data_IF_785400531285
#
_entry.id   IF_785400531285
#
_cell.length_a   1.000
_cell.length_b   1.000
_cell.length_c   1.000
_cell.angle_alpha   90.00
_cell.angle_beta   90.00
_cell.angle_gamma   90.00
#
_symmetry.space_group_name_H-M   'P 1'
#
loop_
_entity.id
_entity.type
_entity.pdbx_description
1 polymer ?
#
# COMPACT_ATOMS: atom_id res chain seq x y z
N UNK A 1 24.32 45.86 -75.51
CA UNK A 1 25.10 47.33 -75.17
C UNK A 1 24.64 48.13 -74.07
N UNK A 2 25.05 48.54 -72.93
CA UNK A 2 26.10 48.34 -72.50
C UNK A 2 26.49 48.54 -70.66
N UNK A 3 27.09 47.16 -70.03
CA UNK A 3 28.63 47.88 -69.56
C UNK A 3 28.50 49.00 -69.04
N UNK A 4 28.76 49.42 -68.17
CA UNK A 4 29.36 48.74 -66.60
C UNK A 4 29.62 50.15 -65.71
N UNK A 5 29.47 49.46 -64.04
CA UNK A 5 30.66 49.65 -63.12
C UNK A 5 30.61 50.64 -61.90
N UNK A 6 30.67 50.37 -61.14
CA UNK A 6 31.50 51.17 -59.60
C UNK A 6 30.25 51.31 -59.00
N UNK A 7 30.06 52.29 -58.17
CA UNK A 7 30.95 51.51 -56.74
C UNK A 7 30.22 52.39 -55.28
N UNK A 8 29.54 51.68 -54.36
CA UNK A 8 29.35 51.86 -52.69
C UNK A 8 29.73 53.78 -52.33
N UNK A 9 28.54 53.78 -51.70
CA UNK A 9 28.69 55.10 -49.80
C UNK A 9 27.16 55.53 -50.13
N UNK A 10 26.78 55.81 -48.96
CA UNK A 10 26.90 55.58 -47.60
C UNK A 10 25.41 55.96 -47.30
N UNK A 11 25.14 55.36 -46.15
CA UNK A 11 23.94 55.77 -45.33
C UNK A 11 24.31 55.02 -44.15
N UNK A 12 25.97 54.95 -43.67
CA UNK A 12 25.85 55.12 -42.18
C UNK A 12 25.15 54.95 -41.18
N UNK A 13 25.31 53.72 -40.28
CA UNK A 13 25.33 52.96 -39.23
C UNK A 13 25.04 54.16 -38.07
N UNK A 14 24.13 54.99 -37.91
CA UNK A 14 23.62 55.34 -36.48
C UNK A 14 21.96 55.42 -36.20
N UNK A 15 21.74 54.44 -37.24
CA UNK A 15 19.94 53.83 -36.74
C UNK A 15 19.75 52.76 -36.03
N UNK A 16 21.09 52.04 -36.88
CA UNK A 16 21.49 50.45 -36.33
C UNK A 16 22.09 50.40 -34.68
N UNK A 17 22.68 51.86 -34.64
CA UNK A 17 23.77 51.74 -33.22
C UNK A 17 22.30 52.29 -32.16
N UNK A 18 21.33 52.78 -32.30
CA UNK A 18 20.08 53.23 -31.66
C UNK A 18 19.26 52.14 -31.28
N UNK A 19 18.96 51.06 -32.06
CA UNK A 19 18.27 50.28 -31.88
C UNK A 19 19.12 48.95 -30.96
N UNK A 20 20.10 48.89 -31.27
CA UNK A 20 21.03 47.68 -30.28
C UNK A 20 21.31 48.27 -29.09
N UNK A 21 21.26 49.85 -28.92
CA UNK A 21 21.87 50.56 -27.23
C UNK A 21 20.05 50.26 -26.72
N UNK A 22 19.02 50.42 -27.51
CA UNK A 22 17.40 50.20 -26.51
C UNK A 22 17.55 48.63 -26.29
N UNK A 23 17.86 47.78 -27.24
CA UNK A 23 17.36 46.42 -27.17
C UNK A 23 18.38 46.58 -25.45
N UNK A 24 20.03 46.86 -25.42
CA UNK A 24 20.76 46.53 -24.53
C UNK A 24 20.00 46.69 -23.51
N UNK A 25 19.31 47.76 -22.92
CA UNK A 25 18.65 48.19 -21.42
C UNK A 25 17.82 47.67 -20.93
N UNK A 26 17.09 46.65 -21.36
CA UNK A 26 16.48 46.02 -21.15
C UNK A 26 16.52 44.12 -20.55
N UNK A 27 17.84 44.16 -20.61
CA UNK A 27 18.64 42.78 -20.09
C UNK A 27 19.45 42.58 -18.94
N UNK A 28 19.69 43.66 -18.10
CA UNK A 28 20.61 43.41 -17.84
C UNK A 28 20.14 43.06 -15.33
N UNK A 29 19.38 41.79 -16.36
CA UNK A 29 19.18 40.97 -15.30
C UNK A 29 20.52 40.25 -15.14
N UNK A 30 21.44 41.23 -14.67
CA UNK A 30 22.58 40.18 -14.32
C UNK A 30 21.84 39.29 -13.46
N UNK A 31 22.52 37.71 -13.89
CA UNK A 31 22.03 36.76 -12.79
C UNK A 31 23.32 37.01 -12.04
N UNK A 32 23.31 37.91 -11.20
CA UNK A 32 24.40 37.96 -10.18
C UNK A 32 24.26 36.56 -9.68
N UNK A 33 25.26 35.60 -9.87
CA UNK A 33 25.10 34.14 -8.89
C UNK A 33 24.84 34.38 -7.43
N UNK A 34 23.96 33.73 -7.38
CA UNK A 34 23.60 34.05 -5.88
C UNK A 34 24.38 32.98 -4.76
N UNK A 35 26.02 33.40 -5.63
CA UNK A 35 27.41 33.48 -4.98
C UNK A 35 27.32 34.09 -3.77
N UNK A 36 26.68 34.34 -2.65
CA UNK A 36 27.14 34.81 -1.81
C UNK A 36 28.65 35.28 -1.25
N UNK A 37 28.99 36.15 -1.82
CA UNK A 37 30.93 36.38 -1.52
C UNK A 37 31.10 36.93 -0.04
N UNK A 38 29.91 37.20 0.76
CA UNK A 38 30.58 38.11 1.73
C UNK A 38 30.82 36.61 3.11
N UNK A 39 31.65 37.20 4.01
CA UNK A 39 32.94 36.19 4.71
C UNK A 39 32.07 35.70 6.10
N UNK A 40 30.87 36.22 6.17
CA UNK A 40 29.66 34.84 7.09
C UNK A 40 29.16 34.25 6.43
N UNK A 41 28.80 33.79 4.98
CA UNK A 41 28.50 32.54 4.52
C UNK A 41 30.24 31.90 3.83
N UNK A 42 31.37 32.23 4.16
CA UNK A 42 31.93 30.95 3.86
C UNK A 42 32.05 29.55 4.57
N UNK A 43 31.74 29.40 5.86
CA UNK A 43 31.50 28.57 6.36
C UNK A 43 30.38 27.68 5.94
N UNK A 44 28.89 28.28 5.46
CA UNK A 44 27.94 27.19 5.05
C UNK A 44 28.09 26.81 3.87
N UNK A 45 29.10 27.83 2.94
CA UNK A 45 29.43 27.47 1.45
C UNK A 45 29.92 25.77 1.50
N UNK A 46 30.95 25.41 2.57
CA UNK A 46 31.46 24.21 2.86
C UNK A 46 30.38 23.08 3.02
N UNK A 47 29.24 23.36 3.99
CA UNK A 47 28.40 22.61 4.46
C UNK A 47 27.53 22.21 3.78
N UNK A 48 27.44 22.52 2.65
CA UNK A 48 26.59 22.35 1.55
C UNK A 48 27.18 21.02 0.55
N UNK A 49 28.46 21.34 0.63
CA UNK A 49 29.10 19.48 0.19
C UNK A 49 28.73 18.57 1.10
N UNK A 50 28.25 18.05 1.10
CA UNK A 50 27.90 16.82 2.20
C UNK A 50 28.73 15.90 1.61
N UNK A 51 29.97 15.06 2.05
CA UNK A 51 31.15 13.81 1.79
C UNK A 51 29.65 12.20 2.11
N UNK A 52 28.74 12.32 1.32
CA UNK A 52 28.11 11.11 1.50
C UNK A 52 28.21 10.22 0.94
N UNK A 53 28.66 9.15 1.59
CA UNK A 53 28.59 7.69 0.82
C UNK A 53 27.43 7.36 -0.10
N UNK A 54 27.67 7.51 -0.86
CA UNK A 54 26.42 6.48 -2.31
C UNK A 54 26.71 5.50 -1.95
N UNK A 55 25.69 4.44 -1.56
CA UNK A 55 25.41 3.14 -1.93
C UNK A 55 26.02 2.66 -3.09
N UNK A 56 26.29 1.31 -3.37
CA UNK A 56 27.19 0.76 -4.73
C UNK A 56 26.00 0.50 -5.01
N UNK A 57 25.60 0.80 -6.50
CA UNK A 57 23.99 0.40 -7.13
C UNK A 57 24.44 -0.57 -7.89
N UNK A 58 25.53 -1.36 -7.85
CA UNK A 58 25.72 -2.39 -8.98
C UNK A 58 25.95 -3.33 -8.04
N UNK A 59 25.95 -3.22 -7.11
CA UNK A 59 26.07 -4.54 -5.93
C UNK A 59 25.35 -6.01 -6.51
N UNK A 60 24.03 -5.93 -6.48
CA UNK A 60 23.61 -7.13 -7.00
C UNK A 60 23.80 -7.67 -8.84
N UNK A 61 24.80 -6.65 -9.35
CA UNK A 61 25.55 -7.15 -10.76
C UNK A 61 26.53 -7.79 -9.76
N UNK A 62 27.09 -7.51 -9.43
CA UNK A 62 28.41 -7.92 -8.94
C UNK A 62 28.38 -9.44 -8.02
N UNK A 63 27.43 -9.28 -7.08
CA UNK A 63 26.80 -10.77 -6.30
C UNK A 63 26.43 -11.39 -7.10
N UNK A 64 25.63 -11.52 -8.23
CA UNK A 64 25.52 -12.88 -9.32
C UNK A 64 26.62 -13.00 -10.05
N UNK A 65 27.58 -12.12 -10.42
CA UNK A 65 28.61 -12.64 -11.08
C UNK A 65 30.10 -13.37 -10.09
N UNK A 66 29.82 -13.58 -8.61
CA UNK A 66 30.40 -14.07 -7.93
C UNK A 66 30.26 -15.59 -7.87
N UNK A 67 31.58 -16.17 -7.25
CA UNK A 67 31.30 -17.33 -7.45
C UNK A 67 30.34 -17.85 -5.59
N UNK A 68 29.89 -19.03 -5.77
CA UNK A 68 29.19 -19.72 -4.59
C UNK A 68 29.86 -18.98 -2.85
N UNK A 69 31.29 -19.37 -3.05
CA UNK A 69 32.01 -19.07 -2.17
C UNK A 69 32.50 -17.19 -2.21
N UNK A 70 32.58 -16.68 -2.54
CA UNK A 70 32.60 -15.43 -2.59
C UNK A 70 31.69 -14.49 -2.55
N UNK A 71 30.14 -15.20 -2.70
CA UNK A 71 28.90 -14.67 -2.26
C UNK A 71 28.70 -15.11 -1.04
N UNK A 72 29.36 -16.07 -0.15
CA UNK A 72 29.39 -16.59 1.35
C UNK A 72 29.94 -15.50 2.27
N UNK A 73 31.28 -15.34 1.51
CA UNK A 73 32.41 -14.79 2.12
C UNK A 73 31.65 -12.83 2.30
N UNK A 74 31.45 -12.48 0.94
CA UNK A 74 30.46 -11.36 1.18
C UNK A 74 28.92 -11.11 2.44
N UNK A 75 28.44 -12.41 2.24
CA UNK A 75 26.97 -12.43 2.68
C UNK A 75 27.68 -12.29 4.66
N UNK A 76 29.03 -12.99 4.75
CA UNK A 76 29.26 -13.02 5.90
C UNK A 76 29.79 -11.75 6.20
N UNK A 77 30.09 -10.93 5.63
CA UNK A 77 30.91 -9.63 5.79
C UNK A 77 30.18 -8.41 5.83
N UNK A 78 28.75 -8.58 5.51
CA UNK A 78 27.95 -7.56 5.01
C UNK A 78 26.56 -7.89 6.82
N UNK A 79 27.02 -8.75 7.13
CA UNK A 79 26.18 -9.75 8.28
C UNK A 79 24.62 -10.24 7.71
N UNK A 80 24.46 -10.53 6.83
CA UNK A 80 23.01 -11.34 6.07
C UNK A 80 23.41 -12.40 6.07
N UNK A 81 22.14 -12.53 7.53
CA UNK A 81 22.22 -14.56 7.54
C UNK A 81 21.42 -14.96 6.14
N UNK A 82 21.90 -16.28 6.15
CA UNK A 82 20.84 -17.17 5.29
C UNK A 82 19.43 -17.14 5.66
N UNK A 83 18.56 -17.03 4.42
CA UNK A 83 17.32 -16.55 5.33
C UNK A 83 17.07 -18.06 5.61
N UNK A 84 16.81 -18.32 6.72
CA UNK A 84 15.64 -19.30 7.64
C UNK A 84 14.78 -19.98 6.53
N UNK A 85 14.76 -21.44 6.49
CA UNK A 85 13.63 -21.54 5.47
C UNK A 85 12.44 -21.40 6.65
N UNK A 86 11.38 -21.15 5.69
CA UNK A 86 10.47 -20.32 6.76
C UNK A 86 9.60 -21.71 7.23
N UNK A 87 9.82 -22.32 7.81
CA UNK A 87 9.19 -23.24 8.54
C UNK A 87 9.06 -22.56 9.65
N UNK A 88 7.57 -22.15 9.97
CA UNK A 88 6.85 -21.64 10.85
C UNK A 88 6.21 -23.06 11.53
N UNK A 89 6.42 -22.85 12.75
CA UNK A 89 5.48 -23.74 13.62
C UNK A 89 4.25 -23.17 13.45
N UNK A 90 3.11 -24.34 13.39
CA UNK A 90 2.07 -24.84 13.03
C UNK A 90 1.11 -23.42 14.45
N UNK A 91 -0.14 -22.68 14.08
CA UNK A 91 -0.76 -21.74 14.88
C UNK A 91 -2.13 -22.66 15.06
N UNK A 92 -1.85 -22.50 16.49
CA UNK A 92 -3.37 -23.60 16.96
C UNK A 92 -3.98 -22.41 17.11
N UNK A 93 -5.31 -22.77 16.68
CA UNK A 93 -6.81 -21.90 16.44
C UNK A 93 -7.76 -22.79 16.67
N UNK A 94 -8.52 -22.68 18.22
CA UNK A 94 -8.96 -23.27 18.51
C UNK A 94 -10.97 -22.76 17.82
N UNK A 95 -10.84 -21.47 17.67
CA UNK A 95 -12.07 -21.12 17.02
C UNK A 95 -11.75 -19.84 15.80
N UNK A 96 -12.82 -19.87 14.80
CA UNK A 96 -12.89 -19.84 13.42
C UNK A 96 -13.58 -18.20 13.69
N UNK A 97 -12.64 -17.17 12.73
CA UNK A 97 -12.64 -15.65 12.81
C UNK A 97 -14.77 -15.39 12.69
N UNK A 98 -15.42 -15.90 11.70
CA UNK A 98 -16.59 -15.63 11.18
C UNK A 98 -17.66 -16.83 11.24
N UNK A 99 -18.25 -16.35 11.08
CA UNK A 99 -19.86 -17.61 11.08
C UNK A 99 -19.49 -18.15 9.88
N UNK A 100 -19.82 -19.34 9.31
CA UNK A 100 -20.00 -20.25 7.90
C UNK A 100 -20.90 -19.55 7.37
N UNK A 101 -22.29 -19.93 7.89
CA UNK A 101 -23.63 -19.40 7.44
C UNK A 101 -24.42 -18.57 8.24
N UNK A 102 -24.35 -17.33 8.22
CA UNK A 102 -24.97 -16.45 8.80
C UNK A 102 -26.38 -16.28 8.59
N UNK A 103 -27.02 -16.75 9.88
CA UNK A 103 -28.62 -16.33 9.95
C UNK A 103 -29.03 -15.55 9.32
N UNK A 104 -30.26 -15.01 8.19
CA UNK A 104 -30.83 -13.79 7.83
C UNK A 104 -32.44 -14.30 8.59
N UNK A 105 -32.81 -13.02 9.20
CA UNK A 105 -34.11 -13.16 10.00
C UNK A 105 -34.33 -13.18 8.44
N UNK A 106 -35.96 -14.15 8.68
CA UNK A 106 -36.86 -13.66 8.04
C UNK A 106 -37.69 -12.17 7.72
N UNK A 107 -37.43 -11.65 6.35
CA UNK A 107 -38.80 -10.41 6.32
C UNK A 107 -39.92 -10.38 6.89
N UNK A 108 -40.49 -9.78 8.20
CA UNK A 108 -41.36 -9.71 8.81
C UNK A 108 -41.36 -9.70 9.75
N UNK A 109 -40.82 -10.11 10.62
CA UNK A 109 -40.96 -9.88 12.18
C UNK A 109 -41.84 -8.53 12.80
N UNK A 110 -42.52 -8.09 11.94
CA UNK A 110 -43.31 -6.82 12.20
C UNK A 110 -44.22 -7.17 11.70
N UNK A 111 -44.36 -6.86 10.42
CA UNK A 111 -45.34 -6.47 9.30
C UNK A 111 -45.35 -7.08 7.84
N UNK A 112 -45.21 -8.50 7.58
CA UNK A 112 -45.22 -9.21 6.28
C UNK A 112 -46.38 -9.85 6.30
N UNK A 113 -46.77 -9.23 5.19
CA UNK A 113 -48.30 -10.78 4.16
C UNK A 113 -48.13 -11.60 3.98
N UNK A 114 -49.17 -12.36 4.05
CA UNK A 114 -48.82 -13.83 3.70
C UNK A 114 -48.51 -14.04 1.92
N UNK A 115 -48.77 -13.14 1.19
CA UNK A 115 -48.03 -13.52 -0.10
C UNK A 115 -47.13 -12.73 -0.98
N UNK A 116 -46.14 -12.40 -0.50
CA UNK A 116 -44.95 -11.55 -1.30
C UNK A 116 -43.80 -13.09 -1.84
N UNK A 117 -43.14 -12.56 -2.75
CA UNK A 117 -42.70 -13.28 -3.70
C UNK A 117 -41.45 -13.34 -2.97
N UNK A 118 -40.58 -12.38 -1.71
CA UNK A 118 -39.49 -12.44 -0.83
C UNK A 118 -39.56 -13.79 0.13
N UNK A 119 -40.84 -13.86 0.32
CA UNK A 119 -41.50 -15.19 1.14
C UNK A 119 -41.42 -16.78 0.48
N UNK A 120 -41.56 -16.47 -0.80
CA UNK A 120 -41.27 -17.82 -1.18
C UNK A 120 -39.71 -18.53 -1.07
N UNK A 121 -38.80 -17.36 -1.64
CA UNK A 121 -37.80 -17.38 -1.73
C UNK A 121 -37.37 -17.87 0.08
N UNK A 122 -37.53 -17.06 0.96
CA UNK A 122 -37.28 -17.51 2.42
C UNK A 122 -37.78 -18.90 2.76
N UNK A 123 -38.74 -19.06 2.14
CA UNK A 123 -39.41 -20.61 2.50
C UNK A 123 -38.59 -21.80 1.62
N UNK A 124 -38.09 -21.43 0.31
CA UNK A 124 -36.92 -22.52 0.08
C UNK A 124 -35.47 -22.38 0.59
N UNK A 125 -35.16 -20.94 1.04
CA UNK A 125 -34.03 -21.05 1.75
C UNK A 125 -34.13 -21.66 3.14
N UNK A 126 -34.80 -21.73 3.71
CA UNK A 126 -35.61 -22.45 5.02
C UNK A 126 -35.61 -24.09 5.34
N UNK A 127 -36.34 -24.29 4.08
CA UNK A 127 -36.17 -26.02 3.97
C UNK A 127 -34.67 -26.57 3.66
N UNK A 128 -33.76 -25.67 2.08
CA UNK A 128 -32.56 -25.91 2.30
C UNK A 128 -31.84 -26.10 3.91
N UNK A 129 -31.58 -24.99 4.63
CA UNK A 129 -31.06 -24.56 5.68
C UNK A 129 -31.68 -26.03 6.56
N UNK A 130 -33.02 -26.49 6.84
CA UNK A 130 -33.58 -27.78 7.31
C UNK A 130 -32.91 -29.24 7.19
N UNK A 131 -32.22 -29.52 6.23
CA UNK A 131 -31.64 -30.16 5.85
C UNK A 131 -30.03 -29.92 5.88
N UNK A 132 -28.98 -28.84 5.83
CA UNK A 132 -27.60 -28.69 6.26
C UNK A 132 -28.14 -28.97 7.78
N UNK A 133 -28.83 -28.14 8.72
CA UNK A 133 -28.47 -28.49 9.82
C UNK A 133 -29.01 -30.03 10.66
N UNK A 134 -30.44 -30.75 9.90
CA UNK A 134 -29.90 -32.25 10.27
C UNK A 134 -29.01 -32.74 10.01
N UNK A 135 -28.05 -32.90 9.15
CA UNK A 135 -26.72 -33.39 8.87
C UNK A 135 -25.65 -32.67 9.77
N UNK A 136 -25.66 -31.53 9.96
CA UNK A 136 -24.54 -31.12 11.05
C UNK A 136 -25.12 -31.20 12.33
N UNK A 137 -25.93 -31.29 13.02
CA UNK A 137 -26.32 -32.40 14.53
C UNK A 137 -25.99 -33.15 14.42
N UNK A 138 -26.10 -34.31 13.19
CA UNK A 138 -25.48 -35.40 13.21
C UNK A 138 -24.32 -35.47 12.86
N UNK A 139 -23.05 -34.65 12.38
CA UNK A 139 -21.85 -34.71 12.89
C UNK A 139 -21.18 -34.24 14.61
N UNK A 140 -22.34 -33.35 15.15
CA UNK A 140 -21.96 -33.11 16.76
C UNK A 140 -21.99 -34.59 17.20
N UNK A 141 -23.82 -34.95 16.50
CA UNK A 141 -23.85 -36.30 17.83
C UNK A 141 -22.51 -37.45 17.39
N UNK A 142 -21.53 -37.12 16.39
CA UNK A 142 -20.36 -37.98 16.52
C UNK A 142 -19.68 -37.98 17.30
N UNK A 143 -19.20 -36.61 17.22
CA UNK A 143 -18.33 -36.22 18.18
C UNK A 143 -18.23 -36.17 19.64
N UNK A 144 -19.69 -35.80 20.03
CA UNK A 144 -20.08 -35.75 21.61
C UNK A 144 -21.69 -36.38 21.42
N UNK A 145 -21.63 -37.35 22.06
CA UNK A 145 -22.82 -38.05 21.68
C UNK A 145 -23.93 -38.13 22.77
N UNK A 146 -23.69 -37.09 23.62
CA UNK A 146 -24.48 -36.92 24.56
C UNK A 146 -25.76 -35.53 24.34
N UNK A 147 -25.09 -34.82 23.18
CA UNK A 147 -25.46 -33.93 23.01
C UNK A 147 -27.22 -33.65 22.68
N UNK A 148 -28.28 -32.83 23.29
CA UNK A 148 -29.12 -32.81 22.92
C UNK A 148 -29.71 -31.15 22.92
N UNK A 149 -30.33 -30.91 21.68
CA UNK A 149 -30.19 -29.44 21.27
C UNK A 149 -31.67 -28.86 21.84
N UNK A 150 -32.06 -29.74 22.52
CA UNK A 150 -33.79 -29.16 23.17
C UNK A 150 -32.83 -28.30 24.73
N UNK A 151 -32.11 -29.03 25.20
CA UNK A 151 -31.47 -28.82 26.11
C UNK A 151 -30.24 -27.54 26.27
N UNK A 152 -29.65 -27.55 25.13
CA UNK A 152 -28.66 -26.59 24.26
C UNK A 152 -29.16 -25.34 24.76
N UNK A 153 -30.57 -24.91 24.35
CA UNK A 153 -30.47 -23.84 24.48
C UNK A 153 -30.81 -23.21 26.03
N UNK A 154 -31.16 -24.30 26.97
CA UNK A 154 -31.12 -23.53 28.45
C UNK A 154 -29.78 -23.14 29.26
N UNK A 155 -28.84 -24.17 28.46
CA UNK A 155 -27.26 -24.15 28.76
C UNK A 155 -26.36 -22.66 27.85
N UNK A 156 -27.16 -22.54 26.72
CA UNK A 156 -26.73 -21.41 26.15
C UNK A 156 -26.92 -20.14 26.55
N UNK A 157 -28.40 -20.19 27.13
CA UNK A 157 -28.79 -18.73 27.80
C UNK A 157 -27.91 -18.45 28.95
N UNK A 158 -27.87 -19.88 30.03
CA UNK A 158 -27.17 -19.31 31.29
C UNK A 158 -25.70 -19.01 31.05
N UNK A 159 -25.01 -19.43 30.15
CA UNK A 159 -23.65 -19.28 29.57
C UNK A 159 -23.62 -17.51 29.19
N UNK A 160 -24.64 -17.39 28.16
CA UNK A 160 -24.86 -15.67 27.78
C UNK A 160 -24.94 -15.13 29.69
N UNK A 161 -25.67 -15.43 30.21
CA UNK A 161 -25.72 -14.80 31.40
C UNK A 161 -24.37 -14.93 32.43
N UNK A 162 -24.08 -16.18 32.17
CA UNK A 162 -22.21 -15.90 33.22
C UNK A 162 -21.58 -14.82 32.17
N UNK A 163 -21.47 -15.05 31.13
CA UNK A 163 -20.70 -14.26 30.30
C UNK A 163 -20.97 -12.80 30.82
N UNK A 164 -22.21 -11.97 30.87
CA UNK A 164 -21.93 -10.76 30.91
C UNK A 164 -21.81 -10.46 32.58
N UNK A 165 -22.15 -11.32 33.79
CA UNK A 165 -22.03 -11.46 34.90
C UNK A 165 -20.19 -10.75 35.30
N UNK A 166 -19.84 -12.03 34.14
CA UNK A 166 -17.89 -11.92 34.15
C UNK A 166 -17.55 -10.83 34.02
N UNK A 167 -18.27 -10.10 33.05
CA UNK A 167 -17.69 -8.55 32.40
C UNK A 167 -18.26 -7.45 33.65
N UNK A 168 -19.11 -7.48 34.17
CA UNK A 168 -19.71 -6.44 35.17
C UNK A 168 -18.51 -6.69 36.38
N UNK A 169 -17.95 -7.90 36.73
CA UNK A 169 -16.51 -7.94 37.94
C UNK A 169 -15.60 -7.81 37.66
#
# INVERSE_FOLDING_TARGET
MALNLFRTSSLTTNNRQLIIALINIRTHYTKTPNHHTKEKWRPFRREKILDIDLPDFDKDRKLRAYTLQEQREYFKREGIPPIRSAEYKPLFIDASTEPFEAYVPPEGDGKASFMSKDRLNQFYTSLKKNITTRKHSGTIRKHEPDFEPLLFAEIAQQKYIDAHQALME
#
